data_IF_124748219899
#
_entry.id   IF_124748219899
#
_cell.length_a   1.000
_cell.length_b   1.000
_cell.length_c   1.000
_cell.angle_alpha   90.00
_cell.angle_beta   90.00
_cell.angle_gamma   90.00
#
_symmetry.space_group_name_H-M   'P 1'
#
loop_
_entity.id
_entity.type
_entity.pdbx_description
1 polymer ?
#
# COMPACT_ATOMS: atom_id res chain seq x y z
N UNK A 1 -13.19 6.00 30.69
CA UNK A 1 -13.86 4.95 30.34
C UNK A 1 -14.71 5.30 29.04
N UNK A 2 -14.18 4.66 27.36
CA UNK A 2 -14.51 5.40 26.61
C UNK A 2 -15.24 4.16 25.34
N UNK A 3 -16.89 5.19 26.09
CA UNK A 3 -18.06 4.02 25.34
C UNK A 3 -17.24 4.58 23.98
N UNK A 4 -17.25 3.72 22.61
CA UNK A 4 -16.82 3.78 21.56
C UNK A 4 -18.49 4.61 20.80
N UNK A 5 -18.59 6.16 20.80
CA UNK A 5 -19.54 6.43 20.37
C UNK A 5 -19.24 6.89 19.07
N UNK A 6 -18.51 6.32 18.25
CA UNK A 6 -18.18 6.51 16.63
C UNK A 6 -17.68 5.28 16.17
N UNK A 7 -17.53 4.56 15.24
CA UNK A 7 -16.85 3.64 14.33
C UNK A 7 -15.37 4.35 13.95
N UNK A 8 -15.58 5.71 13.90
CA UNK A 8 -14.56 6.86 12.90
C UNK A 8 -13.44 6.77 14.12
N UNK A 9 -13.48 7.25 15.62
CA UNK A 9 -12.91 7.21 16.62
C UNK A 9 -11.57 6.21 16.69
N UNK A 10 -11.47 5.30 15.86
CA UNK A 10 -10.53 4.16 15.60
C UNK A 10 -9.45 4.90 15.20
N UNK A 11 -9.51 5.94 14.01
CA UNK A 11 -8.63 6.43 13.25
C UNK A 11 -8.05 8.08 14.31
N UNK A 12 -8.33 8.40 15.06
CA UNK A 12 -8.15 9.57 16.22
C UNK A 12 -6.74 9.30 16.31
N UNK A 13 -6.10 10.46 15.96
CA UNK A 13 -4.33 10.70 16.27
C UNK A 13 -4.60 10.85 17.56
N UNK A 14 -3.63 10.00 18.66
CA UNK A 14 -3.27 10.50 19.67
C UNK A 14 -1.61 10.81 19.92
N UNK A 15 -1.76 11.12 20.61
CA UNK A 15 0.05 12.02 20.65
C UNK A 15 0.12 10.90 21.95
N UNK A 16 1.52 10.19 21.56
CA UNK A 16 1.80 9.45 22.72
C UNK A 16 3.14 10.58 23.60
N UNK A 17 3.89 10.71 22.81
CA UNK A 17 4.96 12.20 23.67
C UNK A 17 4.80 12.91 22.68
N UNK A 18 4.32 13.84 23.81
CA UNK A 18 4.46 15.84 23.39
C UNK A 18 5.60 15.96 23.50
N UNK A 19 6.22 16.34 22.35
CA UNK A 19 7.46 17.34 21.96
C UNK A 19 6.79 18.40 21.27
N UNK A 20 7.54 19.48 21.88
CA UNK A 20 7.56 20.67 20.87
C UNK A 20 8.63 21.31 20.81
N UNK A 21 9.12 21.37 19.17
CA UNK A 21 9.95 21.98 19.15
C UNK A 21 9.86 23.22 18.55
N UNK A 22 10.06 24.37 18.93
CA UNK A 22 9.81 25.62 18.94
C UNK A 22 8.21 26.27 18.56
N UNK A 23 7.62 26.69 17.12
CA UNK A 23 6.17 26.35 17.15
C UNK A 23 5.94 25.43 15.87
N UNK A 24 6.32 24.19 15.99
CA UNK A 24 6.54 22.92 15.30
C UNK A 24 6.08 22.27 16.39
N UNK A 25 4.42 21.35 16.17
CA UNK A 25 4.45 20.28 17.21
C UNK A 25 5.00 18.94 16.28
N UNK A 26 6.28 18.77 17.01
CA UNK A 26 7.02 17.42 16.62
C UNK A 26 6.30 16.39 18.03
N UNK A 27 4.93 16.06 18.09
CA UNK A 27 4.66 14.75 18.88
C UNK A 27 5.07 13.33 18.17
N UNK A 28 5.30 12.50 19.04
CA UNK A 28 5.49 11.18 18.61
C UNK A 28 3.68 10.43 18.75
N UNK A 29 2.94 9.66 17.90
CA UNK A 29 1.41 9.79 17.77
C UNK A 29 1.88 8.42 17.29
N UNK A 30 -0.23 8.03 17.52
CA UNK A 30 -0.18 6.70 16.83
C UNK A 30 0.71 5.85 15.93
N UNK A 31 0.13 6.67 15.00
CA UNK A 31 0.72 6.67 13.51
C UNK A 31 2.32 6.40 13.41
N UNK A 32 2.94 7.03 14.09
CA UNK A 32 4.19 7.24 14.29
C UNK A 32 4.98 5.86 14.75
N UNK A 33 4.07 5.73 15.60
CA UNK A 33 4.27 4.16 16.47
C UNK A 33 4.22 3.01 15.79
N UNK A 34 2.83 2.48 14.98
CA UNK A 34 3.01 1.48 14.28
C UNK A 34 3.35 1.61 12.72
N UNK A 35 3.71 2.67 12.30
CA UNK A 35 4.75 2.94 11.21
C UNK A 35 6.50 2.70 11.93
N UNK A 36 6.98 2.72 12.98
CA UNK A 36 8.02 2.63 13.11
C UNK A 36 7.92 0.86 13.49
N UNK A 37 6.94 -0.17 14.07
CA UNK A 37 6.99 -0.74 13.99
C UNK A 37 6.91 -1.78 12.90
N UNK A 38 6.26 -1.65 11.67
CA UNK A 38 6.68 -1.94 10.58
C UNK A 38 7.58 -2.45 10.14
N UNK A 39 8.35 -0.60 10.13
CA UNK A 39 9.92 -0.73 9.65
C UNK A 39 10.66 -1.33 10.00
N UNK A 40 10.67 -1.59 11.88
CA UNK A 40 11.38 -2.61 12.32
C UNK A 40 11.28 -4.31 12.53
N UNK A 41 9.81 -4.65 11.54
CA UNK A 41 9.85 -5.64 11.17
C UNK A 41 10.15 -6.39 10.10
N UNK A 42 10.06 -5.07 9.30
CA UNK A 42 10.74 -5.65 8.11
C UNK A 42 12.01 -5.62 7.79
N UNK A 43 12.55 -4.52 8.65
CA UNK A 43 14.19 -4.56 8.86
C UNK A 43 14.50 -6.03 9.64
N UNK A 44 13.96 -6.46 10.39
CA UNK A 44 14.20 -7.55 11.52
C UNK A 44 14.14 -8.88 10.56
N UNK A 45 13.33 -9.06 9.76
CA UNK A 45 13.04 -9.78 8.67
C UNK A 45 14.06 -9.86 7.48
N UNK A 46 14.54 -9.00 6.85
CA UNK A 46 15.27 -8.83 6.34
C UNK A 46 17.32 -9.33 7.19
N UNK A 47 17.31 -9.03 8.07
CA UNK A 47 18.37 -9.28 8.92
C UNK A 47 18.08 -10.79 9.23
N UNK A 48 17.41 -11.45 9.34
CA UNK A 48 17.30 -12.92 9.38
C UNK A 48 17.01 -13.85 8.18
N UNK A 49 17.25 -13.08 6.92
CA UNK A 49 17.36 -13.69 5.69
C UNK A 49 19.42 -13.66 5.79
N UNK A 50 19.82 -12.75 5.99
CA UNK A 50 21.01 -12.02 5.93
C UNK A 50 21.94 -13.10 6.41
N UNK A 51 23.14 -13.38 5.69
CA UNK A 51 24.05 -14.09 6.57
C UNK A 51 24.76 -14.02 7.66
N UNK A 52 24.89 -12.99 8.08
CA UNK A 52 24.90 -12.21 9.21
C UNK A 52 23.84 -12.38 10.35
N UNK A 53 23.36 -12.61 9.90
CA UNK A 53 21.86 -13.16 10.67
C UNK A 53 20.85 -14.73 11.17
N UNK A 54 22.29 -15.44 10.76
CA UNK A 54 21.21 -16.76 10.65
C UNK A 54 20.87 -17.31 9.03
N UNK A 55 21.43 -16.72 8.35
CA UNK A 55 20.75 -17.70 7.09
C UNK A 55 21.93 -18.76 6.93
N UNK A 56 20.76 -20.01 7.03
CA UNK A 56 21.50 -21.05 6.74
C UNK A 56 20.87 -21.64 5.16
N UNK A 57 22.27 -22.44 4.56
CA UNK A 57 21.93 -23.32 3.20
C UNK A 57 20.83 -23.93 3.35
N UNK A 58 20.26 -24.40 4.32
CA UNK A 58 18.70 -24.98 4.15
C UNK A 58 18.17 -24.05 4.96
N UNK A 59 16.94 -23.39 4.16
CA UNK A 59 16.21 -22.40 4.33
C UNK A 59 14.89 -22.86 5.72
N UNK A 60 15.53 -22.08 6.37
CA UNK A 60 14.03 -22.11 7.55
C UNK A 60 13.02 -21.52 7.18
N UNK A 61 11.94 -21.83 7.88
CA UNK A 61 10.41 -21.28 7.23
C UNK A 61 10.23 -19.91 6.87
N UNK A 62 10.76 -19.34 7.66
CA UNK A 62 10.88 -17.86 7.79
C UNK A 62 11.68 -17.19 7.11
N UNK A 63 13.04 -17.90 6.43
CA UNK A 63 13.90 -17.58 5.30
C UNK A 63 13.06 -17.80 4.29
N UNK A 64 12.45 -19.12 3.77
CA UNK A 64 11.56 -19.37 2.90
C UNK A 64 10.39 -18.62 2.67
N UNK A 65 9.90 -18.00 3.44
CA UNK A 65 8.95 -16.49 3.42
C UNK A 65 9.10 -15.54 2.65
N UNK A 66 10.06 -15.31 2.98
CA UNK A 66 10.97 -14.05 2.49
C UNK A 66 11.77 -14.11 1.54
N UNK A 67 12.16 -15.58 0.95
CA UNK A 67 12.85 -15.52 -0.23
C UNK A 67 11.51 -15.89 -1.07
N UNK A 68 10.30 -16.22 -0.91
CA UNK A 68 8.91 -16.12 -1.88
C UNK A 68 8.58 -15.12 -2.26
N UNK A 69 8.63 -13.81 -1.11
CA UNK A 69 8.56 -12.42 -1.39
C UNK A 69 9.39 -12.20 -2.50
N UNK A 70 10.62 -12.31 -2.16
CA UNK A 70 11.97 -12.03 -3.08
C UNK A 70 11.63 -12.46 -4.45
N UNK A 71 10.99 -13.72 -4.74
CA UNK A 71 11.33 -14.32 -6.47
C UNK A 71 9.95 -14.17 -6.25
N UNK A 72 8.69 -13.82 -6.28
CA UNK A 72 7.43 -13.21 -6.63
C UNK A 72 7.74 -11.31 -6.96
N UNK A 73 8.72 -10.62 -6.33
CA UNK A 73 8.90 -8.98 -6.39
C UNK A 73 9.83 -9.13 -8.08
N UNK A 74 10.21 -10.54 -8.17
CA UNK A 74 11.44 -10.30 -8.87
C UNK A 74 10.94 -10.88 -10.54
N UNK A 75 10.14 -12.05 -10.62
CA UNK A 75 9.32 -12.48 -11.36
C UNK A 75 8.22 -11.25 -11.83
N UNK A 76 7.48 -10.79 -11.02
CA UNK A 76 6.49 -9.65 -11.19
C UNK A 76 7.19 -8.15 -11.92
N UNK A 77 8.62 -7.70 -11.39
CA UNK A 77 9.47 -6.89 -12.28
C UNK A 77 9.84 -7.29 -13.82
N UNK A 78 10.28 -8.50 -13.72
CA UNK A 78 11.12 -9.46 -14.89
C UNK A 78 10.00 -9.13 -16.22
N UNK A 79 8.83 -9.90 -15.53
CA UNK A 79 7.62 -10.08 -16.72
C UNK A 79 7.13 -8.37 -17.27
N UNK A 80 6.98 -7.60 -15.93
CA UNK A 80 6.59 -5.69 -16.32
C UNK A 80 7.32 -5.52 -17.03
N UNK A 81 8.90 -5.17 -16.50
CA UNK A 81 9.94 -4.65 -17.15
C UNK A 81 10.21 -5.10 -18.23
N UNK A 82 9.77 -5.70 -18.88
CA UNK A 82 10.29 -6.52 -20.25
C UNK A 82 10.73 -5.70 -21.36
N UNK A 83 12.43 -5.90 -22.01
CA UNK A 83 12.63 -5.21 -22.83
C UNK A 83 14.27 -4.56 -22.59
N UNK A 84 14.75 -3.84 -21.32
CA UNK A 84 15.55 -3.44 -21.07
C UNK A 84 16.77 -4.36 -20.30
N UNK A 85 18.06 -3.46 -20.72
CA UNK A 85 19.60 -4.28 -20.36
C UNK A 85 18.87 -4.84 -18.99
N UNK A 86 19.96 -5.91 -18.37
CA UNK A 86 19.95 -6.08 -17.33
C UNK A 86 19.94 -5.94 -16.25
N UNK A 87 21.05 -4.38 -16.29
CA UNK A 87 21.57 -3.48 -15.62
C UNK A 87 20.85 -2.75 -14.84
N UNK A 88 19.57 -2.44 -15.83
CA UNK A 88 18.53 -1.22 -15.21
C UNK A 88 17.58 -2.01 -14.55
N UNK A 89 17.08 -3.11 -14.77
CA UNK A 89 16.25 -4.03 -14.32
C UNK A 89 16.50 -4.17 -12.43
N UNK A 90 17.61 -4.69 -12.02
CA UNK A 90 18.63 -4.84 -10.96
C UNK A 90 18.61 -3.74 -10.58
N UNK A 91 18.76 -2.08 -10.81
CA UNK A 91 19.04 -1.14 -10.31
C UNK A 91 17.39 -0.84 -9.93
N UNK A 92 16.57 -0.76 -10.38
CA UNK A 92 15.06 -0.06 -9.66
C UNK A 92 14.61 -1.58 -9.15
N UNK A 93 14.71 -2.92 -9.07
CA UNK A 93 14.49 -3.86 -8.43
C UNK A 93 14.44 -3.52 -6.85
N UNK A 94 15.11 -3.17 -5.80
CA UNK A 94 15.83 -2.76 -4.40
C UNK A 94 14.21 -1.81 -3.99
N UNK A 95 13.71 -1.02 -4.93
CA UNK A 95 12.88 -0.20 -4.86
C UNK A 95 11.80 -0.61 -4.52
N UNK A 96 11.51 -1.30 -5.76
CA UNK A 96 10.29 -2.24 -6.01
C UNK A 96 9.73 -3.02 -4.95
N UNK A 97 11.22 -3.74 -4.41
CA UNK A 97 10.82 -4.55 -3.36
C UNK A 97 10.16 -4.40 -1.75
N UNK A 98 11.35 -2.90 -1.71
CA UNK A 98 10.73 -2.83 -0.65
C UNK A 98 9.55 -1.67 -0.46
N UNK A 99 8.77 -1.24 -1.38
CA UNK A 99 7.79 -0.47 -1.74
C UNK A 99 6.50 -1.58 -1.54
N UNK A 100 6.78 -2.66 -2.47
CA UNK A 100 6.12 -3.98 -2.15
C UNK A 100 5.79 -4.41 -0.86
N UNK A 101 7.28 -5.07 -0.16
CA UNK A 101 7.28 -5.31 1.29
C UNK A 101 7.03 -4.55 2.49
N UNK A 102 6.62 -2.85 2.40
CA UNK A 102 6.11 -2.14 3.38
C UNK A 102 4.57 -2.03 2.95
N UNK A 103 4.31 -1.58 1.67
CA UNK A 103 2.75 -1.89 1.75
C UNK A 103 2.03 -3.19 2.38
N UNK A 104 3.04 -4.40 1.83
CA UNK A 104 2.04 -5.90 2.16
C UNK A 104 2.01 -5.58 4.08
N UNK A 105 3.06 -5.21 4.83
CA UNK A 105 3.36 -5.17 6.31
C UNK A 105 2.34 -4.33 6.64
N UNK A 106 2.37 -2.79 6.33
CA UNK A 106 1.55 -1.83 7.35
C UNK A 106 0.23 -2.56 6.66
N UNK A 107 -0.19 -3.11 5.47
CA UNK A 107 -1.89 -3.48 5.11
C UNK A 107 -2.02 -5.24 6.16
N UNK A 108 -0.88 -5.48 6.39
CA UNK A 108 -1.12 -6.75 7.24
C UNK A 108 -1.74 -6.43 8.78
N UNK A 109 -0.34 -5.65 9.31
CA UNK A 109 -0.26 -4.85 10.14
C UNK A 109 -1.66 -4.35 10.37
N UNK A 110 -2.44 -3.47 10.01
CA UNK A 110 -3.24 -2.97 9.56
C UNK A 110 -4.81 -3.82 9.98
N UNK A 111 -4.50 -5.02 9.63
CA UNK A 111 -5.75 -6.20 9.95
C UNK A 111 -5.65 -6.68 11.24
N UNK A 112 -4.69 -6.61 11.74
CA UNK A 112 -4.45 -7.28 13.41
C UNK A 112 -5.51 -6.39 14.20
N UNK A 113 -6.69 -7.14 15.25
CA UNK A 113 -7.88 -6.55 15.79
C UNK A 113 -6.76 -5.55 16.82
N UNK A 114 -7.57 -4.13 16.70
CA UNK A 114 -6.72 -2.96 17.93
C UNK A 114 -5.51 -2.75 17.44
N UNK A 115 -5.32 -3.32 16.47
CA UNK A 115 -4.09 -2.82 15.76
C UNK A 115 -4.21 -0.69 15.07
N UNK A 116 -3.32 -0.10 15.05
CA UNK A 116 -3.79 1.30 14.22
C UNK A 116 -3.31 1.46 12.43
N UNK A 117 -4.38 1.07 11.89
CA UNK A 117 -4.03 1.30 9.94
C UNK A 117 -3.05 2.26 9.53
N UNK A 118 -2.10 2.94 9.53
CA UNK A 118 -1.46 4.18 8.87
C UNK A 118 -1.38 4.08 7.55
N UNK A 119 -2.10 3.45 6.87
CA UNK A 119 -3.03 3.29 5.22
C UNK A 119 -4.05 3.81 5.71
N UNK A 120 -4.85 3.87 6.70
CA UNK A 120 -6.22 4.50 6.70
C UNK A 120 -6.25 6.42 6.45
N UNK A 121 -4.83 6.57 6.26
CA UNK A 121 -4.31 8.23 6.42
C UNK A 121 -4.41 8.59 4.92
N UNK A 122 -5.53 9.27 4.09
CA UNK A 122 -5.37 9.83 2.81
C UNK A 122 -3.84 10.73 2.91
N UNK A 123 -3.11 11.09 3.44
CA UNK A 123 -2.27 12.40 3.64
C UNK A 123 -1.06 11.29 3.37
N UNK A 124 -0.82 9.84 4.08
CA UNK A 124 0.25 9.31 3.80
C UNK A 124 -0.06 8.25 2.70
N UNK A 125 -1.50 7.94 2.32
CA UNK A 125 -1.14 6.96 0.88
C UNK A 125 -1.29 7.71 -0.37
N UNK A 126 -1.48 9.06 -0.95
CA UNK A 126 -1.24 10.00 -1.28
C UNK A 126 0.30 10.16 -1.62
N UNK A 127 0.64 10.96 -0.36
CA UNK A 127 1.87 11.18 -0.11
C UNK A 127 2.97 9.64 -0.49
N UNK A 128 3.00 8.88 -0.53
CA UNK A 128 3.81 8.13 -0.79
C UNK A 128 3.50 7.81 -2.34
N UNK A 129 2.33 7.72 -2.87
CA UNK A 129 1.75 7.79 -4.19
C UNK A 129 2.91 8.75 -5.34
N UNK A 130 2.31 9.87 -5.17
CA UNK A 130 3.02 11.77 -5.32
C UNK A 130 4.61 11.19 -5.35
N UNK A 131 5.14 10.35 -3.79
CA UNK A 131 6.50 10.47 -4.00
C UNK A 131 7.33 9.28 -5.30
N UNK A 132 6.10 7.85 -5.47
CA UNK A 132 6.90 7.18 -6.01
C UNK A 132 6.66 7.79 -8.12
N UNK A 133 5.92 8.35 -8.13
CA UNK A 133 5.32 8.99 -9.13
C UNK A 133 6.22 10.06 -9.57
N UNK A 134 7.30 11.05 -9.00
CA UNK A 134 7.82 12.13 -8.77
C UNK A 134 9.17 11.56 -9.21
N UNK A 135 9.61 10.51 -8.27
CA UNK A 135 10.81 9.45 -8.40
C UNK A 135 10.62 8.99 -9.90
N UNK A 136 9.96 8.14 -10.62
CA UNK A 136 9.28 7.29 -11.64
C UNK A 136 10.00 8.91 -12.81
N UNK A 137 8.98 9.76 -12.71
CA UNK A 137 9.12 11.14 -13.73
C UNK A 137 10.47 11.33 -13.87
N UNK A 138 11.06 11.76 -12.82
CA UNK A 138 12.61 12.18 -12.38
C UNK A 138 13.65 10.86 -13.30
N UNK A 139 13.40 10.00 -12.88
CA UNK A 139 13.92 8.64 -13.53
C UNK A 139 13.73 8.82 -15.42
N UNK A 140 12.83 8.66 -15.82
CA UNK A 140 11.96 9.19 -17.42
C UNK A 140 12.76 10.04 -17.87
N UNK A 141 12.35 11.12 -17.35
CA UNK A 141 13.39 12.27 -17.74
C UNK A 141 15.23 12.35 -17.58
N UNK A 142 15.49 11.39 -16.36
CA UNK A 142 17.40 10.89 -16.83
C UNK A 142 17.32 10.50 -17.58
N UNK A 143 16.32 9.46 -18.64
CA UNK A 143 16.76 8.33 -19.25
C UNK A 143 16.77 8.73 -20.88
N UNK A 144 15.48 10.00 -21.04
CA UNK A 144 14.86 10.01 -21.99
C UNK A 144 15.11 11.75 -22.12
N UNK A 145 15.37 12.40 -21.38
CA UNK A 145 15.96 13.96 -21.67
C UNK A 145 14.32 14.49 -22.48
N UNK A 146 14.35 15.55 -23.47
CA UNK A 146 13.31 16.30 -24.01
C UNK A 146 12.69 15.44 -24.72
N UNK A 147 13.31 13.94 -25.42
CA UNK A 147 12.09 13.08 -26.13
C UNK A 147 11.40 12.29 -24.99
N UNK A 148 11.38 12.86 -23.89
CA UNK A 148 10.30 12.36 -22.97
C UNK A 148 8.94 13.18 -23.29
N UNK A 149 8.92 14.09 -23.46
CA UNK A 149 7.73 14.87 -24.09
C UNK A 149 7.14 14.07 -25.20
N UNK A 150 7.71 13.43 -26.01
CA UNK A 150 6.86 12.49 -26.96
C UNK A 150 5.98 11.28 -26.30
N UNK A 151 6.09 11.24 -25.23
CA UNK A 151 4.89 10.22 -24.35
C UNK A 151 3.49 11.36 -24.83
N UNK A 152 3.56 12.86 -24.32
CA UNK A 152 2.70 13.30 -23.98
C UNK A 152 2.21 13.10 -25.86
N UNK A 153 2.77 12.67 -26.65
CA UNK A 153 2.64 12.79 -28.41
C UNK A 153 2.07 11.72 -29.18
N UNK A 154 0.94 10.82 -28.83
CA UNK A 154 0.61 9.66 -29.86
C UNK A 154 1.05 10.08 -31.14
N UNK A 155 1.87 9.20 -31.91
CA UNK A 155 2.53 9.18 -33.22
C UNK A 155 1.12 9.32 -34.45
N UNK A 156 1.06 10.35 -35.31
CA UNK A 156 0.09 10.44 -36.28
C UNK A 156 -0.85 11.15 -35.70
N UNK A 157 -1.13 12.33 -34.92
CA UNK A 157 -2.01 13.05 -35.13
C UNK A 157 -2.01 14.38 -35.25
N UNK A 158 -3.20 14.83 -35.77
CA UNK A 158 -3.15 15.74 -36.86
C UNK A 158 -2.65 17.08 -36.46
N UNK A 159 -1.94 17.53 -36.43
CA UNK A 159 -1.22 18.78 -36.03
C UNK A 159 -2.20 19.93 -35.19
N UNK A 160 -3.86 20.29 -35.28
CA UNK A 160 -4.22 21.02 -34.69
C UNK A 160 -5.20 20.49 -33.56
N UNK A 161 -4.94 19.29 -33.56
CA UNK A 161 -5.61 18.35 -32.14
C UNK A 161 -4.35 18.34 -31.38
N UNK A 162 -3.19 18.23 -31.53
CA UNK A 162 -2.09 17.69 -30.90
C UNK A 162 -1.93 18.91 -29.15
N UNK A 163 -2.28 20.11 -29.49
CA UNK A 163 -2.24 20.58 -27.92
C UNK A 163 -3.50 20.22 -27.07
N UNK A 164 -4.51 19.64 -27.40
CA UNK A 164 -5.63 19.23 -26.70
C UNK A 164 -5.29 18.07 -26.14
N UNK A 165 -4.32 17.19 -27.06
CA UNK A 165 -4.68 16.23 -26.54
C UNK A 165 -3.35 15.39 -25.82
N UNK A 166 -2.25 16.76 -25.87
CA UNK A 166 -1.12 16.84 -24.76
C UNK A 166 -1.61 17.25 -23.22
N UNK A 167 -2.81 18.19 -23.78
CA UNK A 167 -3.15 18.34 -22.16
C UNK A 167 -3.94 17.06 -21.54
N UNK A 168 -4.79 16.65 -22.10
CA UNK A 168 -5.13 15.29 -21.83
C UNK A 168 -4.42 14.21 -21.19
N UNK A 169 -3.66 13.95 -21.93
CA UNK A 169 -2.64 12.98 -21.58
C UNK A 169 -1.54 13.40 -20.03
N UNK A 170 -1.72 14.45 -19.71
CA UNK A 170 -1.32 15.21 -18.88
C UNK A 170 -1.70 15.07 -17.68
N UNK A 171 -3.27 15.51 -17.65
CA UNK A 171 -4.36 15.41 -16.92
C UNK A 171 -4.60 13.59 -16.20
N UNK A 172 -4.09 12.89 -17.64
CA UNK A 172 -4.74 11.28 -17.24
C UNK A 172 -2.50 10.59 -16.67
N UNK A 173 -2.09 11.45 -16.99
CA UNK A 173 -1.01 11.39 -15.96
C UNK A 173 -0.72 11.29 -14.69
N UNK A 174 -1.77 12.76 -14.34
CA UNK A 174 -1.87 13.29 -13.16
C UNK A 174 -2.57 12.14 -12.03
N UNK A 175 -3.74 11.93 -12.97
CA UNK A 175 -5.18 11.02 -12.35
C UNK A 175 -4.01 9.60 -12.11
N UNK A 176 -3.43 9.19 -12.74
CA UNK A 176 -2.53 7.72 -12.04
C UNK A 176 -2.01 7.89 -11.11
N UNK A 177 -0.89 8.50 -10.74
CA UNK A 177 -0.57 8.80 -9.31
C UNK A 177 -2.12 8.93 -8.38
N UNK A 178 -2.58 9.87 -8.40
CA UNK A 178 -3.98 10.20 -7.80
C UNK A 178 -4.83 8.95 -7.04
N UNK A 179 -4.84 8.15 -8.22
CA UNK A 179 -5.91 7.18 -8.08
C UNK A 179 -4.83 5.66 -7.66
N UNK A 180 -4.00 5.84 -7.62
CA UNK A 180 -3.20 4.33 -7.02
C UNK A 180 -3.16 4.56 -5.70
N UNK A 181 -3.19 6.16 -5.03
CA UNK A 181 -3.17 6.23 -3.49
C UNK A 181 -4.48 6.36 -2.85
N UNK A 182 -5.01 6.75 -3.77
CA UNK A 182 -6.86 6.77 -3.23
C UNK A 182 -6.96 5.56 -2.89
N UNK A 183 -6.88 4.65 -4.12
CA UNK A 183 -7.33 2.70 -4.05
C UNK A 183 -7.02 2.40 -2.82
N UNK A 184 -5.44 2.44 -2.33
CA UNK A 184 -4.98 2.22 -1.20
C UNK A 184 -5.50 2.69 0.02
N UNK A 185 -6.11 3.85 0.24
CA UNK A 185 -6.74 4.14 1.36
C UNK A 185 -8.10 4.01 0.97
N UNK A 186 -8.58 4.06 0.33
CA UNK A 186 -10.39 3.32 0.28
C UNK A 186 -10.67 2.39 0.71
N UNK A 187 -9.78 1.23 0.25
CA UNK A 187 -10.03 -0.08 0.89
C UNK A 187 -9.67 -0.12 2.04
N UNK A 188 -8.75 0.53 2.66
CA UNK A 188 -7.53 0.04 3.95
C UNK A 188 -8.88 0.66 4.88
N UNK A 189 -9.65 2.28 4.62
CA UNK A 189 -10.83 2.41 5.33
C UNK A 189 -11.98 2.04 5.21
N UNK A 190 -12.53 1.84 4.40
CA UNK A 190 -13.95 1.25 3.84
C UNK A 190 -13.96 0.10 4.36
N UNK A 191 -12.97 -0.80 4.43
CA UNK A 191 -12.63 -2.79 5.04
C UNK A 191 -13.22 -2.44 6.37
N UNK A 192 -11.47 -1.51 7.11
CA UNK A 192 -12.03 -1.34 8.89
C UNK A 192 -13.17 -0.80 9.11
N UNK A 193 -13.73 0.11 8.32
CA UNK A 193 -15.57 0.88 8.83
C UNK A 193 -16.27 -0.25 8.82
N UNK A 194 -16.60 -1.00 7.57
CA UNK A 194 -17.57 -1.91 7.39
C UNK A 194 -17.53 -2.95 8.25
N UNK A 195 -16.02 -3.52 8.44
CA UNK A 195 -15.98 -5.01 10.21
C UNK A 195 -16.43 -4.18 10.83
N UNK A 196 -16.34 -3.04 11.33
CA UNK A 196 -16.45 -2.26 12.76
C UNK A 196 -17.88 -2.31 12.48
N UNK A 197 -18.72 -1.18 12.25
CA UNK A 197 -19.80 -1.28 11.93
C UNK A 197 -20.82 -2.99 12.03
N UNK A 198 -20.14 -3.95 11.23
CA UNK A 198 -20.87 -5.11 11.29
C UNK A 198 -20.37 -5.95 12.70
N UNK A 199 -19.30 -5.88 13.00
CA UNK A 199 -19.11 -6.03 14.11
C UNK A 199 -20.08 -5.77 15.45
N UNK A 200 -20.12 -4.16 15.58
CA UNK A 200 -21.11 -3.57 16.20
C UNK A 200 -22.85 -3.84 16.27
N UNK A 201 -22.87 -4.75 14.90
CA UNK A 201 -24.49 -5.00 15.20
C UNK A 201 -24.40 -6.46 15.54
N UNK A 202 -23.21 -6.98 15.68
CA UNK A 202 -23.44 -8.82 15.55
C UNK A 202 -23.72 -8.80 17.47
N UNK A 203 -22.52 -7.81 17.74
CA UNK A 203 -22.18 -7.50 19.45
C UNK A 203 -23.99 -6.97 19.80
N UNK A 204 -24.23 -5.93 19.08
CA UNK A 204 -26.02 -5.70 19.72
C UNK A 204 -26.95 -6.94 19.70
N UNK A 205 -26.62 -7.70 18.88
CA UNK A 205 -27.53 -8.88 18.24
C UNK A 205 -27.84 -9.89 19.71
N UNK A 206 -26.07 -9.82 20.00
CA UNK A 206 -25.54 -10.80 20.52
C UNK A 206 -26.13 -10.64 22.39
N UNK A 207 -26.32 -9.31 23.16
CA UNK A 207 -26.53 -8.96 24.14
C UNK A 207 -28.34 -8.71 24.24
N UNK A 208 -28.84 -8.93 23.38
CA UNK A 208 -30.58 -9.12 23.56
C UNK A 208 -30.59 -10.81 23.60
N UNK A 209 -30.67 -10.78 25.09
CA UNK A 209 -30.56 -11.93 25.51
C UNK A 209 -32.26 -13.02 25.51
N UNK A 210 -32.44 -13.34 24.15
CA UNK A 210 -33.14 -14.27 23.69
C UNK A 210 -32.48 -15.65 23.45
N UNK A 211 -33.18 -16.63 23.88
CA UNK A 211 -32.64 -18.28 23.96
C UNK A 211 -32.93 -18.79 22.62
N UNK A 212 -33.33 -18.34 21.64
CA UNK A 212 -33.81 -18.52 20.18
C UNK A 212 -33.51 -17.90 19.49
N UNK A 213 -32.48 -16.49 19.75
CA UNK A 213 -31.96 -15.97 18.68
C UNK A 213 -30.47 -16.67 18.74
N UNK A 214 -30.07 -17.79 19.65
CA UNK A 214 -28.66 -17.88 19.58
C UNK A 214 -28.04 -18.88 18.35
N UNK A 215 -29.03 -19.49 17.99
CA UNK A 215 -29.00 -20.39 16.92
C UNK A 215 -28.75 -19.25 15.03
N UNK A 216 -29.51 -18.12 15.60
CA UNK A 216 -29.82 -17.46 14.28
C UNK A 216 -28.55 -16.06 14.55
N UNK A 217 -27.51 -15.56 15.92
CA UNK A 217 -26.64 -15.47 15.91
C UNK A 217 -25.11 -15.57 15.38
N UNK A 218 -24.91 -16.89 15.04
CA UNK A 218 -23.96 -17.55 14.55
C UNK A 218 -24.19 -17.17 13.02
N UNK A 219 -25.01 -16.44 12.37
CA UNK A 219 -25.08 -15.92 11.19
C UNK A 219 -24.18 -14.74 10.93
N UNK A 220 -24.95 -13.74 11.65
CA UNK A 220 -23.86 -12.02 11.71
C UNK A 220 -22.45 -12.49 11.97
N UNK A 221 -22.33 -13.52 13.31
CA UNK A 221 -20.63 -13.65 13.41
C UNK A 221 -20.28 -14.46 12.29
N UNK A 222 -20.53 -15.42 11.44
CA UNK A 222 -20.13 -15.71 9.99
C UNK A 222 -19.84 -14.82 9.12
N UNK A 223 -20.97 -13.86 9.12
CA UNK A 223 -20.73 -12.88 7.97
C UNK A 223 -19.31 -11.82 8.56
N UNK A 224 -19.23 -11.75 9.38
CA UNK A 224 -17.69 -10.71 10.40
C UNK A 224 -16.87 -11.35 10.02
N UNK A 225 -17.15 -12.89 10.01
CA UNK A 225 -15.89 -13.85 10.12
C UNK A 225 -15.16 -13.60 8.43
N UNK A 226 -16.32 -14.11 7.50
CA UNK A 226 -16.31 -13.93 5.80
C UNK A 226 -15.58 -12.78 5.95
N UNK A 227 -16.14 -11.64 6.21
CA UNK A 227 -15.44 -10.33 5.69
C UNK A 227 -14.14 -9.44 6.05
N UNK A 228 -13.89 -10.24 6.99
CA UNK A 228 -12.47 -10.07 7.78
C UNK A 228 -11.60 -10.77 6.80
N UNK A 229 -11.84 -11.62 6.28
CA UNK A 229 -11.29 -12.88 5.48
C UNK A 229 -11.21 -12.46 3.95
N UNK A 230 -12.04 -11.63 3.55
CA UNK A 230 -12.35 -11.12 2.14
C UNK A 230 -11.11 -10.13 2.36
N UNK A 231 -11.01 -8.87 3.65
CA UNK A 231 -10.33 -7.63 3.81
C UNK A 231 -8.99 -7.80 3.78
N UNK A 232 -8.69 -9.30 4.54
CA UNK A 232 -7.02 -9.36 4.57
C UNK A 232 -6.98 -9.96 3.01
N UNK A 233 -7.48 -10.75 2.32
CA UNK A 233 -7.22 -11.22 0.85
C UNK A 233 -7.16 -9.41 0.33
N UNK A 234 -8.38 -8.37 -0.04
CA UNK A 234 -7.85 -7.01 -0.70
C UNK A 234 -6.83 -6.77 -0.09
N UNK A 235 -6.44 -6.52 1.22
CA UNK A 235 -5.43 -5.81 1.92
C UNK A 235 -4.15 -6.32 1.22
N UNK A 236 -3.70 -7.86 0.62
CA UNK A 236 -2.61 -7.87 0.01
C UNK A 236 -3.04 -7.67 -1.71
N UNK A 237 -3.66 -8.20 -1.78
CA UNK A 237 -4.05 -7.56 -3.55
C UNK A 237 -3.67 -5.95 -3.92
N UNK A 238 -4.11 -5.02 -2.33
CA UNK A 238 -3.55 -4.16 -2.79
C UNK A 238 -2.26 -3.63 -3.11
N UNK A 239 -1.82 -4.40 -2.10
CA UNK A 239 0.34 -4.23 -2.10
C UNK A 239 0.66 -4.42 -3.40
N UNK A 240 0.03 -6.04 -3.80
CA UNK A 240 0.37 -6.55 -5.44
C UNK A 240 -0.40 -5.51 -6.38
N UNK A 241 -1.32 -4.92 -6.67
CA UNK A 241 -1.80 -4.24 -7.62
C UNK A 241 -1.19 -2.64 -7.29
N UNK A 242 -0.37 -2.48 -6.54
CA UNK A 242 0.27 -1.01 -6.32
C UNK A 242 1.54 -1.02 -6.82
N UNK A 243 2.15 -2.22 -6.63
CA UNK A 243 3.64 -2.67 -6.72
C UNK A 243 3.58 -2.76 -8.75
N UNK A 244 2.54 -3.74 -9.27
CA UNK A 244 2.25 -3.60 -10.96
C UNK A 244 1.84 -2.52 -10.99
N UNK A 245 1.13 -1.65 -10.96
CA UNK A 245 0.94 -0.40 -11.57
C UNK A 245 2.19 0.33 -11.65
N UNK A 246 2.97 0.44 -10.46
CA UNK A 246 4.28 1.08 -10.68
C UNK A 246 5.22 0.83 -11.33
N UNK A 247 5.60 -0.76 -11.85
CA UNK A 247 6.43 -1.92 -12.86
C UNK A 247 5.64 -1.13 -14.12
N UNK A 248 4.36 -0.96 -14.35
CA UNK A 248 3.84 -0.69 -15.97
C UNK A 248 4.30 0.63 -16.27
N UNK A 249 3.99 1.44 -14.81
CA UNK A 249 4.64 3.23 -15.47
C UNK A 249 5.99 3.89 -15.57
N UNK A 250 6.97 2.46 -14.59
CA UNK A 250 8.34 2.76 -14.66
C UNK A 250 8.55 2.04 -16.14
N UNK A 251 8.31 1.35 -17.05
CA UNK A 251 8.35 0.36 -17.91
C UNK A 251 8.10 1.72 -19.38
N UNK A 252 6.84 2.34 -19.29
CA UNK A 252 6.29 3.58 -19.94
C UNK A 252 7.08 4.42 -20.05
N UNK A 253 7.83 4.80 -18.77
CA UNK A 253 8.69 6.30 -18.49
C UNK A 253 9.81 5.66 -19.19
N UNK A 254 10.75 4.31 -19.20
CA UNK A 254 11.87 4.50 -19.61
C UNK A 254 11.70 3.77 -21.25
N UNK A 255 10.91 2.93 -21.51
CA UNK A 255 10.56 2.33 -23.08
C UNK A 255 9.58 2.97 -23.63
N UNK A 256 10.13 4.43 -24.17
CA UNK A 256 9.06 5.28 -25.03
C UNK A 256 9.26 4.98 -26.37
N UNK A 257 7.42 4.83 -26.15
CA UNK A 257 6.46 3.98 -27.70
C UNK A 257 7.29 4.53 -28.68
#
# INVERSE_FOLDING_TARGET
TITPNSPLEQFAILPLIPMKIGNLYFSFTNPSLFMLLTLSLVLLLVHFVTKNGGGNLVPNAWQSLVELIYDFVLNLVNEQIGGLSGNVKQKFFPCILVTFTFLLFCNLQGMIPYSFTVTSHFLITLGLSFSLFIGITIVGFQRNGLHFLSFLLPAGVPLPLAPFLVLLELISYCFRALSLGIRLFANMMAGHSLVKILSGFAWTMLCMNDLLYFIGDLGPLFIVLALTGLELGVAILQAYVFTILICIYLNDAINLH
#
